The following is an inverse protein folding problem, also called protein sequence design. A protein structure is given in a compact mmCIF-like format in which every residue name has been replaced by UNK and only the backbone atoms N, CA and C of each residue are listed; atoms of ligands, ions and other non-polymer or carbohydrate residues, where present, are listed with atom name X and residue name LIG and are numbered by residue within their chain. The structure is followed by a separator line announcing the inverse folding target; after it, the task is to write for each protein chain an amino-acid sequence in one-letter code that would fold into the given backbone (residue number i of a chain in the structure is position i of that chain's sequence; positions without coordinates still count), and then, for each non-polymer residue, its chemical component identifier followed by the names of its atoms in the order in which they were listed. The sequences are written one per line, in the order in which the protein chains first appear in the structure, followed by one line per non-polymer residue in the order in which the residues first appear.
data_IF_743934062996
#
_entry.id   IF_743934062996
#
_cell.length_a   1.000
_cell.length_b   1.000
_cell.length_c   1.000
_cell.angle_alpha   90.00
_cell.angle_beta   90.00
_cell.angle_gamma   90.00
#
_symmetry.space_group_name_H-M   'P 1'
#
loop_
_entity.id
_entity.type
_entity.pdbx_description
1 polymer ?
#
# COMPACT_ATOMS: atom_id res chain seq x y z
N UNK A 1 -10.17 -2.07 -31.42
CA UNK A 1 -8.86 -1.19 -32.40
C UNK A 1 -9.14 0.43 -32.11
N UNK A 2 -8.37 1.16 -31.13
CA UNK A 2 -8.56 2.66 -30.92
C UNK A 2 -7.09 2.95 -31.20
N UNK A 3 -7.91 4.48 -32.27
CA UNK A 3 -6.43 5.50 -33.00
C UNK A 3 -5.94 6.75 -31.46
N UNK A 4 -4.56 6.57 -30.92
CA UNK A 4 -4.45 7.54 -30.83
C UNK A 4 -2.98 8.44 -31.59
N UNK A 5 -2.85 9.56 -31.38
CA UNK A 5 -1.81 10.41 -31.97
C UNK A 5 -0.82 11.09 -30.67
N UNK A 6 0.40 10.68 -30.97
CA UNK A 6 1.38 11.22 -29.93
C UNK A 6 2.58 11.43 -30.91
N UNK A 7 2.92 12.75 -30.59
CA UNK A 7 4.57 13.28 -31.08
C UNK A 7 3.89 13.33 -33.02
N UNK A 8 2.87 13.35 -33.54
CA UNK A 8 2.69 13.60 -34.81
C UNK A 8 2.71 12.14 -35.27
N UNK A 9 2.65 10.93 -34.62
CA UNK A 9 2.65 9.59 -35.61
C UNK A 9 1.43 8.73 -34.94
N UNK A 10 0.81 8.18 -35.84
CA UNK A 10 -0.20 7.19 -35.70
C UNK A 10 0.24 5.90 -35.06
N UNK A 11 -0.28 5.59 -33.59
CA UNK A 11 -0.18 4.32 -33.20
C UNK A 11 -1.62 3.48 -32.88
N UNK A 12 -1.61 2.44 -33.15
CA UNK A 12 -2.89 1.52 -33.19
C UNK A 12 -2.58 0.34 -32.58
N UNK A 13 -3.39 -0.01 -31.39
CA UNK A 13 -3.38 -0.32 -30.27
C UNK A 13 -4.83 -1.69 -29.92
N UNK A 14 -4.68 -2.87 -29.80
CA UNK A 14 -5.78 -3.55 -28.87
C UNK A 14 -5.04 -4.01 -27.87
N UNK A 15 -5.90 -3.47 -26.66
CA UNK A 15 -5.20 -3.91 -25.23
C UNK A 15 -6.03 -2.53 -24.45
N UNK A 16 -6.28 -2.51 -23.14
CA UNK A 16 -6.07 -1.79 -22.21
C UNK A 16 -5.61 -1.06 -21.96
N UNK A 17 -5.68 0.29 -21.27
CA UNK A 17 -5.14 1.00 -21.32
C UNK A 17 -3.35 1.45 -20.11
N UNK A 18 -3.74 -0.10 -19.35
CA UNK A 18 -3.07 -0.26 -18.31
C UNK A 18 -1.57 -0.63 -18.07
N UNK A 19 -1.56 -1.09 -19.65
CA UNK A 19 0.10 -1.76 -19.94
C UNK A 19 1.04 -0.40 -20.72
N UNK A 20 0.35 0.92 -20.43
CA UNK A 20 1.27 1.84 -20.99
C UNK A 20 2.03 2.48 -20.12
N UNK A 21 1.47 2.58 -18.60
CA UNK A 21 2.20 2.78 -17.61
C UNK A 21 3.34 2.14 -16.92
N UNK A 22 3.29 1.14 -17.14
CA UNK A 22 4.21 0.51 -16.87
C UNK A 22 5.27 0.11 -17.15
N UNK A 23 5.81 0.40 -18.41
CA UNK A 23 6.97 0.92 -19.35
C UNK A 23 7.72 2.08 -18.84
N UNK A 24 6.47 3.14 -18.49
CA UNK A 24 7.59 3.98 -17.77
C UNK A 24 7.94 4.60 -16.66
N UNK A 25 7.68 3.34 -15.30
CA UNK A 25 7.74 3.69 -13.83
C UNK A 25 9.14 2.79 -13.74
N UNK A 26 9.45 2.02 -14.77
CA UNK A 26 10.96 1.23 -15.34
C UNK A 26 11.73 2.00 -15.18
N UNK A 27 12.36 3.02 -15.73
CA UNK A 27 13.54 3.34 -16.78
C UNK A 27 13.32 5.02 -16.48
N UNK A 28 12.70 5.72 -15.67
CA UNK A 28 12.57 7.64 -15.55
C UNK A 28 13.24 8.26 -14.61
N UNK A 29 14.20 8.94 -14.45
CA UNK A 29 14.74 9.99 -13.80
C UNK A 29 13.68 11.04 -13.55
N UNK A 30 14.03 11.67 -12.51
CA UNK A 30 13.55 12.98 -12.15
C UNK A 30 13.07 13.81 -13.44
N UNK A 31 14.18 13.68 -14.25
CA UNK A 31 14.23 14.86 -15.33
C UNK A 31 13.00 14.28 -16.34
N UNK A 32 12.89 13.23 -16.32
CA UNK A 32 12.09 12.76 -17.74
C UNK A 32 10.45 12.68 -16.39
N UNK A 33 10.27 12.62 -15.55
CA UNK A 33 8.87 13.11 -14.82
C UNK A 33 8.40 14.69 -14.95
N UNK A 34 9.66 15.19 -14.26
CA UNK A 34 9.83 16.78 -15.10
C UNK A 34 9.47 17.34 -16.45
N UNK A 35 9.63 16.44 -17.37
CA UNK A 35 9.16 16.54 -18.84
C UNK A 35 7.81 16.54 -19.02
N UNK A 36 7.00 15.58 -18.20
CA UNK A 36 5.76 14.96 -18.76
C UNK A 36 4.75 15.98 -17.98
N UNK A 37 5.25 16.65 -17.04
CA UNK A 37 4.69 18.30 -16.34
C UNK A 37 5.10 19.51 -17.13
N UNK A 38 5.53 19.70 -17.28
CA UNK A 38 6.35 20.54 -18.97
C UNK A 38 5.16 20.46 -20.29
N UNK A 39 4.45 19.42 -20.41
CA UNK A 39 3.84 19.23 -21.71
C UNK A 39 2.50 19.58 -21.18
N UNK A 40 2.12 19.14 -20.22
CA UNK A 40 0.64 19.61 -19.61
C UNK A 40 0.29 20.94 -19.03
N UNK A 41 1.71 21.79 -18.60
CA UNK A 41 1.59 23.07 -18.05
C UNK A 41 1.27 23.88 -19.73
N UNK A 42 1.38 23.67 -21.11
CA UNK A 42 1.27 24.13 -21.84
C UNK A 42 -0.33 24.61 -22.41
N UNK A 43 -1.00 23.93 -21.61
CA UNK A 43 -2.55 23.28 -21.95
C UNK A 43 -3.19 23.83 -21.24
N UNK A 44 -3.27 25.04 -20.43
CA UNK A 44 -4.48 25.47 -19.54
C UNK A 44 -4.00 26.50 -19.25
N UNK A 45 -4.14 27.97 -19.58
CA UNK A 45 -4.88 28.85 -18.55
C UNK A 45 -6.31 29.25 -18.81
N UNK A 46 -6.59 29.70 -16.91
CA UNK A 46 -7.97 29.71 -16.89
C UNK A 46 -9.38 28.42 -16.74
N UNK A 47 -9.82 28.50 -15.34
CA UNK A 47 -11.03 29.47 -15.25
C UNK A 47 -11.47 28.73 -13.66
N UNK A 48 -12.48 29.86 -13.18
CA UNK A 48 -12.47 29.79 -11.55
C UNK A 48 -13.73 29.05 -10.73
N UNK A 49 -13.71 29.35 -9.78
CA UNK A 49 -14.78 28.98 -8.70
C UNK A 49 -15.92 27.94 -9.46
N UNK A 50 -16.38 26.93 -9.41
CA UNK A 50 -17.29 26.07 -9.47
C UNK A 50 -17.91 25.28 -8.35
N UNK A 51 -19.35 25.99 -8.17
CA UNK A 51 -20.11 25.33 -7.27
C UNK A 51 -20.72 23.74 -8.01
N UNK A 52 -21.29 22.88 -7.34
CA UNK A 52 -21.75 21.84 -7.45
C UNK A 52 -22.74 21.63 -7.33
N UNK A 53 -23.90 21.28 -8.65
CA UNK A 53 -25.03 20.47 -8.49
C UNK A 53 -24.82 19.11 -7.82
N UNK A 54 -25.88 18.77 -6.88
CA UNK A 54 -26.18 17.55 -6.75
C UNK A 54 -27.28 16.70 -7.73
N UNK A 55 -27.02 16.18 -8.49
CA UNK A 55 -27.76 14.83 -9.45
C UNK A 55 -28.19 13.97 -8.64
N UNK A 56 -29.57 13.37 -8.81
CA UNK A 56 -30.17 12.28 -8.64
C UNK A 56 -30.16 10.89 -8.04
N UNK A 57 -29.01 10.17 -8.41
CA UNK A 57 -28.51 9.28 -8.82
C UNK A 57 -27.11 9.14 -7.85
N UNK A 58 -26.82 9.49 -7.17
CA UNK A 58 -26.18 8.67 -5.86
C UNK A 58 -24.62 8.75 -6.60
N UNK A 59 -24.19 8.94 -7.92
CA UNK A 59 -22.79 9.04 -8.09
C UNK A 59 -22.04 10.46 -8.36
N UNK A 60 -21.24 10.39 -7.21
CA UNK A 60 -20.30 11.71 -7.53
C UNK A 60 -19.77 11.80 -8.99
N UNK A 61 -20.12 11.70 -10.33
CA UNK A 61 -18.80 12.19 -11.64
C UNK A 61 -17.87 13.13 -11.09
N UNK A 62 -17.08 12.80 -10.43
CA UNK A 62 -15.77 13.63 -10.56
C UNK A 62 -15.56 13.65 -12.41
N UNK A 63 -15.96 15.09 -12.51
CA UNK A 63 -15.14 15.25 -13.70
C UNK A 63 -13.78 14.86 -14.21
N UNK A 64 -13.04 14.68 -14.97
CA UNK A 64 -11.50 14.21 -15.15
C UNK A 64 -10.84 15.42 -14.79
N UNK A 65 -11.08 16.74 -15.41
CA UNK A 65 -10.92 17.58 -14.67
C UNK A 65 -10.61 18.15 -13.75
N UNK A 66 -11.45 17.59 -12.54
CA UNK A 66 -11.19 17.72 -10.91
C UNK A 66 -10.76 16.58 -10.75
N UNK A 67 -10.75 15.67 -10.92
CA UNK A 67 -9.39 14.12 -11.07
C UNK A 67 -7.81 14.71 -11.04
N UNK A 68 -7.61 15.40 -11.96
CA UNK A 68 -6.32 15.77 -12.40
C UNK A 68 -6.03 17.49 -11.39
N UNK A 69 -6.99 17.44 -11.24
CA UNK A 69 -7.03 18.80 -10.70
C UNK A 69 -6.41 18.40 -8.68
N UNK A 70 -6.82 17.63 -8.31
CA UNK A 70 -6.73 16.80 -6.57
C UNK A 70 -5.26 16.08 -6.84
N UNK A 71 -5.04 15.51 -7.88
CA UNK A 71 -3.57 14.71 -8.28
C UNK A 71 -2.42 16.13 -7.99
N UNK A 72 -2.82 17.15 -9.15
CA UNK A 72 -1.65 18.17 -9.41
C UNK A 72 -1.47 18.60 -7.99
N UNK A 73 -2.85 19.07 -7.17
CA UNK A 73 -2.91 19.39 -6.04
C UNK A 73 -2.27 18.61 -4.52
N UNK A 74 -2.03 17.18 -4.94
CA UNK A 74 -1.56 16.01 -4.09
C UNK A 74 0.10 16.20 -3.90
N UNK A 75 0.46 16.22 -5.62
CA UNK A 75 1.21 15.88 -6.02
C UNK A 75 2.15 17.08 -5.93
N UNK A 76 1.60 17.83 -6.12
CA UNK A 76 2.45 19.89 -5.69
C UNK A 76 2.60 19.92 -4.63
N UNK A 77 2.00 19.36 -3.19
CA UNK A 77 2.16 19.74 -2.11
C UNK A 77 2.97 18.80 -1.34
N UNK A 78 2.97 17.21 -2.28
CA UNK A 78 3.86 16.25 -2.06
C UNK A 78 5.28 16.49 -2.21
N UNK A 79 5.15 17.18 -3.45
CA UNK A 79 6.76 17.78 -4.23
C UNK A 79 7.40 18.63 -2.91
N UNK A 80 6.50 19.76 -2.96
CA UNK A 80 7.05 20.84 -2.23
C UNK A 80 7.18 20.31 -0.78
N UNK A 81 6.69 19.63 -0.32
CA UNK A 81 7.21 18.67 0.99
C UNK A 81 8.40 17.86 0.90
N UNK A 82 8.82 17.53 -0.16
CA UNK A 82 9.79 16.51 -0.80
C UNK A 82 11.17 17.61 -0.78
N UNK A 83 10.57 19.02 -1.54
CA UNK A 83 11.79 20.04 -2.16
C UNK A 83 12.59 20.67 -1.31
N UNK A 84 11.38 21.37 -0.24
CA UNK A 84 11.67 22.18 0.97
C UNK A 84 12.24 21.72 2.06
N UNK A 85 12.77 20.28 1.85
CA UNK A 85 13.72 19.42 2.46
C UNK A 85 13.58 19.40 4.28
N UNK A 86 12.35 18.97 4.31
CA UNK A 86 12.42 18.18 5.77
C UNK A 86 11.43 17.37 6.18
N UNK A 87 12.05 16.59 5.56
CA UNK A 87 11.08 15.08 5.71
C UNK A 87 12.01 14.54 6.94
N UNK A 88 11.81 15.00 8.58
CA UNK A 88 12.44 14.69 9.25
C UNK A 88 12.17 13.69 10.32
N UNK A 89 11.43 12.97 9.79
CA UNK A 89 10.29 11.73 10.25
C UNK A 89 9.24 12.37 10.51
N UNK A 90 8.67 13.43 10.46
CA UNK A 90 7.20 13.59 11.02
C UNK A 90 6.25 13.26 10.02
N UNK A 91 4.83 13.80 10.38
CA UNK A 91 3.39 12.57 9.63
C UNK A 91 3.57 13.58 8.64
N UNK A 92 3.44 13.59 7.49
CA UNK A 92 2.60 14.63 5.97
C UNK A 92 1.31 15.22 7.08
N UNK A 93 1.29 16.29 5.89
CA UNK A 93 0.17 17.03 6.27
C UNK A 93 -0.94 16.19 5.66
N UNK A 94 -2.16 16.26 6.71
CA UNK A 94 -3.46 15.63 6.18
C UNK A 94 -3.93 16.21 5.18
N UNK A 95 -4.01 17.00 4.45
CA UNK A 95 -4.47 17.56 3.00
C UNK A 95 -3.78 16.44 1.93
N UNK A 96 -2.51 16.37 2.05
CA UNK A 96 -1.65 15.39 1.15
C UNK A 96 -2.63 14.45 1.01
N UNK A 97 -3.24 13.24 2.02
CA UNK A 97 -4.00 12.01 2.18
C UNK A 97 -5.55 12.75 1.77
N UNK A 98 -6.58 13.67 2.17
CA UNK A 98 -7.46 14.39 1.48
C UNK A 98 -7.73 14.14 -0.01
N UNK A 99 -6.91 15.03 -0.62
CA UNK A 99 -6.70 15.27 -1.90
C UNK A 99 -6.29 14.00 -2.81
N UNK A 100 -5.59 13.01 -2.61
CA UNK A 100 -5.14 11.74 -2.67
C UNK A 100 -6.25 10.85 -2.68
N UNK A 101 -7.13 10.90 -1.52
CA UNK A 101 -8.82 10.19 -1.42
C UNK A 101 -9.45 10.49 -2.52
N UNK A 102 -10.03 11.76 -2.71
CA UNK A 102 -10.41 12.47 -3.96
C UNK A 102 -10.54 12.38 -4.99
N UNK A 103 -9.14 11.73 -5.26
CA UNK A 103 -8.64 11.68 -7.13
C UNK A 103 -9.40 9.85 -7.20
N UNK A 104 -9.54 9.66 -6.11
CA UNK A 104 -10.97 7.89 -6.07
C UNK A 104 -9.78 7.13 -6.63
N UNK A 105 -8.78 6.96 -7.07
CA UNK A 105 -7.49 6.21 -7.88
C UNK A 105 -6.85 5.71 -6.37
N UNK A 106 -7.30 4.29 -6.22
CA UNK A 106 -6.82 3.59 -5.39
C UNK A 106 -5.63 3.04 -5.19
N UNK A 107 -4.82 3.30 -4.34
CA UNK A 107 -3.28 2.96 -4.92
C UNK A 107 -2.39 3.35 -6.15
N UNK A 108 -2.76 3.60 -7.19
CA UNK A 108 -2.55 4.24 -8.37
C UNK A 108 -1.39 5.03 -7.85
N UNK A 109 -0.91 5.80 -6.99
CA UNK A 109 -0.23 6.66 -6.47
C UNK A 109 1.01 6.65 -5.57
N UNK A 110 0.41 5.14 -5.53
CA UNK A 110 1.35 4.54 -4.26
C UNK A 110 3.17 5.05 -4.58
N UNK A 111 3.64 5.05 -5.57
CA UNK A 111 5.00 5.63 -6.53
C UNK A 111 5.29 7.32 -5.55
N UNK A 112 4.02 7.91 -5.65
CA UNK A 112 4.71 9.03 -4.69
C UNK A 112 5.04 8.96 -3.28
N UNK A 113 4.60 7.90 -2.58
CA UNK A 113 5.07 7.74 -1.51
C UNK A 113 6.01 6.66 -1.07
N UNK A 114 6.99 6.68 -2.00
CA UNK A 114 8.07 5.33 -2.01
C UNK A 114 9.08 6.17 -0.71
N UNK A 115 9.42 7.22 -0.58
CA UNK A 115 10.40 7.70 0.70
C UNK A 115 9.70 7.55 1.89
N UNK A 116 8.63 7.93 2.19
CA UNK A 116 7.80 6.97 3.50
C UNK A 116 7.61 5.52 3.54
N UNK A 117 7.54 4.78 2.47
CA UNK A 117 7.47 3.06 2.50
C UNK A 117 8.74 2.74 3.10
N UNK A 118 9.59 3.33 2.06
CA UNK A 118 11.47 2.98 2.21
C UNK A 118 11.25 3.18 4.02
N UNK A 119 11.32 4.66 4.28
CA UNK A 119 11.53 4.96 5.75
C UNK A 119 11.23 3.93 6.61
N UNK A 120 9.90 3.94 6.28
CA UNK A 120 9.46 3.03 7.39
C UNK A 120 9.94 1.29 7.13
N UNK A 121 11.08 1.23 6.88
CA UNK A 121 11.67 -0.27 6.85
C UNK A 121 12.69 0.19 7.26
N UNK A 122 13.42 1.44 6.71
CA UNK A 122 14.69 1.49 6.91
C UNK A 122 15.23 1.74 8.26
N UNK A 123 14.32 2.24 9.33
CA UNK A 123 13.82 2.62 10.55
C UNK A 123 14.06 1.70 11.08
N UNK A 124 13.84 0.35 10.96
CA UNK A 124 14.19 -0.69 11.62
C UNK A 124 15.33 -1.40 12.18
N UNK A 125 15.44 -1.91 12.93
CA UNK A 125 16.55 -2.61 13.64
C UNK A 125 17.14 -3.54 12.51
N UNK A 126 18.11 -3.69 12.89
CA UNK A 126 19.40 -4.60 12.17
C UNK A 126 18.55 -5.96 12.29
N UNK A 127 18.10 -6.36 13.32
CA UNK A 127 17.75 -7.77 13.12
C UNK A 127 16.55 -7.82 12.39
N UNK A 128 15.34 -7.07 12.77
CA UNK A 128 14.47 -7.03 11.80
C UNK A 128 14.75 -7.07 10.63
N UNK A 129 14.99 -6.32 9.93
CA UNK A 129 15.59 -5.97 8.45
C UNK A 129 16.71 -7.69 7.72
N UNK A 130 17.01 -8.33 9.15
CA UNK A 130 17.69 -9.47 8.55
C UNK A 130 16.67 -10.37 8.36
N UNK A 131 15.46 -10.08 9.54
CA UNK A 131 14.18 -11.34 9.24
C UNK A 131 13.51 -11.19 8.08
N UNK A 132 13.25 -9.96 7.64
CA UNK A 132 12.44 -9.60 6.28
C UNK A 132 13.02 -10.08 5.48
N UNK A 133 14.84 -10.10 5.42
CA UNK A 133 15.41 -10.49 4.04
C UNK A 133 15.58 -11.97 4.03
N UNK A 134 15.28 -12.92 5.48
CA UNK A 134 15.20 -14.05 5.49
C UNK A 134 13.65 -14.34 4.47
N UNK A 135 12.80 -13.63 4.94
CA UNK A 135 11.02 -13.84 4.46
C UNK A 135 11.02 -13.29 3.16
N UNK A 136 12.30 -12.57 2.30
CA UNK A 136 12.08 -12.06 1.00
C UNK A 136 12.92 -13.43 -0.13
N UNK A 137 13.70 -13.82 1.09
CA UNK A 137 14.49 -15.06 0.53
C UNK A 137 13.65 -16.58 0.30
N UNK A 138 13.12 -16.41 1.25
CA UNK A 138 11.88 -17.56 1.41
C UNK A 138 10.93 -17.83 0.24
N UNK A 139 10.57 -16.42 0.09
CA UNK A 139 9.49 -15.82 -0.85
C UNK A 139 10.02 -15.97 -2.48
N UNK A 140 10.98 -15.58 -2.65
CA UNK A 140 11.36 -16.01 -3.71
C UNK A 140 11.72 -17.60 -4.12
N UNK A 141 11.84 -18.53 -3.21
CA UNK A 141 12.30 -19.76 -3.63
C UNK A 141 10.80 -20.54 -3.75
N UNK A 142 10.05 -20.00 -3.29
CA UNK A 142 8.89 -20.34 -3.80
C UNK A 142 7.77 -19.49 -4.56
N UNK A 143 8.80 -18.38 -5.11
CA UNK A 143 7.81 -17.62 -5.64
C UNK A 143 7.39 -18.34 -7.04
N UNK A 144 5.80 -18.11 -7.34
CA UNK A 144 4.85 -18.56 -8.28
C UNK A 144 4.48 -17.32 -9.24
N UNK A 145 3.75 -17.88 -10.35
CA UNK A 145 3.30 -16.35 -10.84
C UNK A 145 1.78 -15.72 -10.29
N UNK A 146 1.52 -15.03 -10.14
CA UNK A 146 0.55 -14.45 -9.70
C UNK A 146 0.22 -14.07 -7.68
N UNK A 147 1.97 -14.43 -7.07
CA UNK A 147 1.88 -14.29 -5.75
C UNK A 147 1.51 -12.46 -5.13
N UNK A 148 0.81 -12.63 -3.94
CA UNK A 148 1.16 -11.36 -3.65
C UNK A 148 1.84 -10.20 -3.35
N UNK A 149 2.26 -9.48 -3.48
CA UNK A 149 4.03 -8.40 -4.11
C UNK A 149 4.32 -8.65 -2.89
N UNK A 150 5.86 -8.40 -3.02
CA UNK A 150 7.01 -8.70 -1.63
C UNK A 150 6.51 -7.64 -1.09
N UNK A 151 6.62 -6.70 -0.84
CA UNK A 151 6.20 -5.40 -0.12
C UNK A 151 4.92 -5.63 1.05
N UNK A 152 3.90 -6.68 0.48
CA UNK A 152 3.37 -6.96 1.50
C UNK A 152 3.65 -7.92 2.45
N UNK A 153 4.84 -9.05 2.24
CA UNK A 153 5.21 -9.60 3.34
C UNK A 153 6.54 -8.88 4.03
N UNK A 154 7.23 -7.86 3.73
CA UNK A 154 7.73 -6.91 4.17
C UNK A 154 7.21 -5.99 5.40
N UNK A 155 6.13 -6.04 5.18
CA UNK A 155 5.01 -5.37 6.28
C UNK A 155 4.68 -6.59 7.03
N UNK A 156 3.78 -7.55 6.67
CA UNK A 156 3.66 -8.44 7.31
C UNK A 156 4.63 -9.04 8.49
N UNK A 157 5.85 -9.10 7.98
CA UNK A 157 7.16 -9.36 8.85
C UNK A 157 7.29 -8.08 9.96
N UNK A 158 7.18 -6.64 9.53
CA UNK A 158 7.05 -5.71 10.33
C UNK A 158 6.28 -6.16 11.62
N UNK A 159 4.98 -6.33 11.19
CA UNK A 159 3.55 -6.54 12.24
C UNK A 159 4.08 -7.72 12.96
N UNK A 160 4.29 -8.99 12.29
CA UNK A 160 4.95 -10.07 13.08
C UNK A 160 5.79 -9.52 14.59
N UNK A 161 6.66 -8.81 14.18
CA UNK A 161 7.37 -8.23 15.44
C UNK A 161 7.33 -7.47 16.22
N UNK A 162 6.59 -6.41 15.86
CA UNK A 162 5.50 -5.35 16.47
C UNK A 162 4.72 -5.82 17.09
N UNK A 163 3.90 -6.81 16.92
CA UNK A 163 3.24 -7.09 17.78
C UNK A 163 3.31 -8.51 18.84
N UNK A 164 4.53 -9.19 18.51
CA UNK A 164 4.81 -10.36 19.08
C UNK A 164 6.20 -10.35 19.83
N UNK A 165 7.10 -9.37 19.49
CA UNK A 165 8.85 -9.28 20.14
C UNK A 165 8.97 -7.75 20.47
N UNK A 166 9.18 -7.04 19.36
CA UNK A 166 9.06 -5.62 19.98
C UNK A 166 10.73 -5.56 20.53
N UNK A 167 11.27 -6.39 20.66
CA UNK A 167 12.72 -6.76 21.07
C UNK A 167 13.90 -6.65 19.58
N UNK A 168 14.90 -5.97 20.42
CA UNK A 168 15.85 -5.61 19.19
C UNK A 168 16.64 -6.77 19.22
N UNK A 169 16.82 -7.89 20.05
CA UNK A 169 17.36 -9.20 20.23
C UNK A 169 16.31 -9.76 20.22
N UNK A 170 15.65 -10.99 18.95
CA UNK A 170 14.45 -12.20 19.30
C UNK A 170 15.36 -13.60 18.88
N UNK A 171 14.50 -14.37 18.73
CA UNK A 171 14.92 -15.91 17.99
C UNK A 171 14.26 -15.28 16.51
N UNK A 172 14.85 -15.83 15.64
CA UNK A 172 14.88 -15.63 13.72
C UNK A 172 14.49 -16.51 13.58
N UNK A 173 14.10 -18.10 13.87
CA UNK A 173 13.09 -18.98 14.11
C UNK A 173 11.82 -18.67 14.02
N UNK A 174 11.32 -18.47 15.12
CA UNK A 174 10.49 -17.53 16.07
C UNK A 174 9.72 -16.60 15.09
N UNK A 175 10.66 -16.01 14.39
CA UNK A 175 10.37 -14.43 13.74
C UNK A 175 9.73 -15.09 12.37
N UNK A 176 10.70 -16.18 12.01
CA UNK A 176 10.04 -16.37 10.65
C UNK A 176 9.15 -17.41 11.05
N UNK A 177 9.11 -18.45 11.80
CA UNK A 177 7.47 -19.39 12.01
C UNK A 177 6.01 -18.34 11.91
N UNK A 178 6.36 -17.55 12.98
CA UNK A 178 5.43 -16.23 13.14
C UNK A 178 5.25 -15.80 11.89
N UNK A 179 5.42 -15.17 10.52
CA UNK A 179 5.47 -15.03 9.14
C UNK A 179 4.80 -16.07 8.78
N UNK A 180 5.36 -16.67 8.56
CA UNK A 180 4.49 -18.22 8.08
C UNK A 180 3.02 -18.62 8.77
N UNK A 181 3.23 -18.63 9.87
CA UNK A 181 1.28 -18.68 10.40
C UNK A 181 0.58 -16.99 10.62
N UNK A 182 0.87 -16.36 10.22
CA UNK A 182 0.19 -15.10 9.57
C UNK A 182 -0.34 -15.71 8.34
N UNK A 183 0.72 -15.94 7.13
CA UNK A 183 0.04 -16.48 5.78
C UNK A 183 -0.64 -17.09 5.98
N UNK A 184 -0.89 -18.15 6.70
CA UNK A 184 -1.39 -19.66 6.81
C UNK A 184 -2.96 -18.95 7.41
N UNK A 185 -3.21 -17.85 8.31
CA UNK A 185 -4.37 -17.00 8.40
C UNK A 185 -4.45 -16.01 7.45
N UNK A 186 -4.36 -15.53 6.23
CA UNK A 186 -4.54 -15.03 5.62
C UNK A 186 -5.62 -13.94 5.59
N UNK A 187 -7.14 -15.17 5.55
CA UNK A 187 -8.26 -14.82 5.44
C UNK A 187 -9.22 -13.82 6.74
N UNK A 188 -8.01 -13.87 8.09
CA UNK A 188 -8.35 -13.18 9.30
C UNK A 188 -7.65 -11.84 9.50
N UNK A 189 -6.55 -11.42 8.71
CA UNK A 189 -5.84 -10.55 8.88
C UNK A 189 -6.80 -8.99 8.15
N UNK A 190 -6.49 -8.28 9.27
CA UNK A 190 -6.51 -6.81 9.03
C UNK A 190 -5.58 -5.93 9.85
N UNK A 191 -5.17 -5.26 9.25
CA UNK A 191 -3.23 -4.91 9.92
C UNK A 191 -3.41 -2.98 8.85
N UNK A 192 -3.20 -2.28 9.48
CA UNK A 192 -2.75 -1.31 9.19
C UNK A 192 -1.64 -0.07 10.29
N UNK A 193 -1.49 1.10 9.71
CA UNK A 193 -0.33 1.31 10.78
C UNK A 193 -0.66 2.87 10.56
N UNK A 194 -0.85 3.82 11.94
CA UNK A 194 -1.12 5.49 11.82
C UNK A 194 0.29 6.20 11.53
N UNK A 195 1.48 5.75 11.24
CA UNK A 195 2.57 6.11 11.57
C UNK A 195 2.44 7.11 10.54
N UNK A 196 1.87 7.26 9.07
CA UNK A 196 1.74 8.86 8.44
C UNK A 196 0.79 9.23 7.80
N UNK A 197 -0.34 8.29 8.38
CA UNK A 197 -1.88 9.07 8.32
C UNK A 197 -2.77 8.54 9.80
N UNK A 198 -3.45 9.48 10.04
CA UNK A 198 -5.13 8.56 11.46
C UNK A 198 -5.80 8.70 11.00
N UNK A 199 -6.73 8.45 12.33
CA UNK A 199 -8.09 8.85 12.49
C UNK A 199 -8.72 10.32 13.05
N UNK A 200 -7.63 11.66 13.07
CA UNK A 200 -8.12 12.58 13.33
C UNK A 200 -8.19 13.38 12.35
N UNK A 201 -8.77 13.69 10.92
CA UNK A 201 -9.17 13.81 9.62
C UNK A 201 -10.20 12.63 9.68
N UNK A 202 -11.59 13.73 9.74
CA UNK A 202 -12.50 12.90 9.36
C UNK A 202 -12.67 11.83 7.67
N UNK A 203 -12.18 12.54 6.75
CA UNK A 203 -12.25 12.55 5.55
C UNK A 203 -11.28 10.56 5.18
N UNK A 204 -10.20 10.45 5.87
CA UNK A 204 -9.12 10.15 6.46
C UNK A 204 -9.63 8.45 7.43
N UNK A 205 -10.29 9.09 8.15
CA UNK A 205 -10.41 7.93 9.00
C UNK A 205 -12.13 7.33 8.57
N UNK A 206 -12.64 7.91 7.77
CA UNK A 206 -14.21 7.32 6.96
C UNK A 206 -13.62 6.39 5.83
N UNK A 207 -12.85 6.96 5.18
CA UNK A 207 -11.86 6.04 3.83
C UNK A 207 -11.43 4.95 4.57
N UNK A 208 -9.93 4.89 5.29
CA UNK A 208 -9.61 4.03 5.69
C UNK A 208 -10.17 2.91 6.54
N UNK A 209 -11.21 3.72 7.28
CA UNK A 209 -12.22 2.64 7.89
C UNK A 209 -12.76 2.02 6.97
N UNK A 210 -13.78 2.54 5.80
CA UNK A 210 -13.93 1.92 4.48
C UNK A 210 -13.15 0.79 3.54
N UNK A 211 -11.78 0.70 3.78
CA UNK A 211 -10.39 -0.07 3.39
C UNK A 211 -10.55 -1.24 4.19
N UNK A 212 -10.68 -0.64 5.63
CA UNK A 212 -10.71 -2.32 6.84
C UNK A 212 -12.30 -2.94 6.39
N UNK A 213 -12.73 -2.60 6.19
CA UNK A 213 -13.87 -3.93 5.83
C UNK A 213 -13.63 -4.29 4.63
N UNK A 214 -12.80 -3.86 3.60
CA UNK A 214 -12.97 -5.18 2.69
C UNK A 214 -12.62 -6.58 2.85
N UNK A 215 -13.23 -7.55 1.76
CA UNK A 215 -12.76 -8.89 1.59
C UNK A 215 -10.82 -8.79 2.41
N UNK A 216 -10.82 -10.05 3.22
CA UNK A 216 -9.34 -10.09 4.05
C UNK A 216 -8.52 -10.69 3.12
N UNK A 217 -7.33 -10.74 2.93
CA UNK A 217 -6.39 -10.07 3.67
C UNK A 217 -6.75 -8.51 3.56
N UNK A 218 -6.39 -7.93 4.21
CA UNK A 218 -6.27 -6.08 4.71
C UNK A 218 -5.27 -5.71 4.75
N UNK A 219 -4.18 -5.45 4.58
CA UNK A 219 -3.02 -4.62 4.98
C UNK A 219 -2.86 -3.73 3.85
N UNK A 220 -2.75 -2.91 5.02
CA UNK A 220 -3.26 -1.18 4.32
C UNK A 220 -1.71 -0.80 4.35
N UNK A 221 -1.25 0.17 3.43
CA UNK A 221 0.19 0.53 3.60
C UNK A 221 0.69 1.84 4.56
N UNK A 222 1.23 1.43 4.93
CA UNK A 222 1.85 2.76 6.37
C UNK A 222 1.78 4.28 6.04
N UNK A 223 2.09 4.22 4.36
CA UNK A 223 2.43 5.53 3.59
C UNK A 223 1.58 5.71 2.79
N UNK A 224 0.51 5.16 2.26
CA UNK A 224 -0.84 5.45 1.46
C UNK A 224 -2.19 4.78 1.86
N UNK A 225 -2.98 5.53 2.71
CA UNK A 225 -4.25 5.00 3.30
C UNK A 225 -5.52 4.77 1.80
N UNK A 226 -5.28 4.53 0.57
CA UNK A 226 -5.64 4.28 -0.17
C UNK A 226 -5.35 2.89 -0.87
N UNK A 227 -3.76 2.47 -0.22
CA UNK A 227 -3.31 1.12 -1.08
C UNK A 227 -3.68 0.14 -0.23
N UNK A 228 -4.45 -0.87 0.04
CA UNK A 228 -4.20 -2.73 0.76
C UNK A 228 -3.60 -3.18 -0.31
N UNK A 229 -2.35 -3.79 0.26
CA UNK A 229 -1.42 -4.28 -0.51
C UNK A 229 -1.28 -5.86 -0.35
N UNK A 230 -2.98 -6.17 0.57
CA UNK A 230 -3.21 -7.57 0.79
C UNK A 230 -4.49 -7.80 -0.44
N UNK A 231 -4.70 -6.52 -1.34
CA UNK A 231 -6.00 -7.07 -1.94
C UNK A 231 -5.55 -7.97 -2.77
N UNK A 232 -4.27 -8.39 -3.41
CA UNK A 232 -3.63 -9.14 -4.56
C UNK A 232 -3.94 -10.84 -4.07
N UNK A 233 -4.00 -11.36 -5.79
CA UNK A 233 -4.27 -12.84 -5.41
C UNK A 233 -3.34 -13.79 -5.09
N UNK A 234 -3.37 -15.09 -5.15
CA UNK A 234 -2.56 -16.01 -4.68
C UNK A 234 -2.09 -15.60 -3.13
N UNK A 235 -2.48 -15.55 -2.31
CA UNK A 235 -2.63 -15.73 -1.09
C UNK A 235 -3.27 -17.64 -0.54
N UNK A 236 -3.49 -17.96 -0.82
CA UNK A 236 -4.45 -19.16 -0.80
C UNK A 236 -2.95 -20.12 -1.16
N UNK A 237 -2.69 -20.19 -2.11
CA UNK A 237 -1.35 -20.91 -2.73
C UNK A 237 0.10 -20.46 -1.84
N UNK A 238 0.06 -19.42 -1.45
CA UNK A 238 1.11 -18.72 -0.77
C UNK A 238 1.03 -19.20 1.15
N UNK A 239 -0.05 -19.93 1.31
CA UNK A 239 -0.24 -20.05 2.59
C UNK A 239 -0.05 -21.73 2.82
N UNK A 240 -0.40 -22.20 1.35
CA UNK A 240 -0.46 -23.74 1.14
C UNK A 240 1.26 -24.23 1.45
N UNK A 241 2.70 -22.59 0.72
CA UNK A 241 3.74 -22.79 0.90
C UNK A 241 4.39 -22.75 2.45
N UNK A 242 3.46 -21.86 2.71
CA UNK A 242 3.82 -21.41 3.86
C UNK A 242 3.45 -22.49 5.20
N UNK A 243 2.41 -23.40 4.96
CA UNK A 243 2.35 -24.53 5.73
C UNK A 243 3.46 -26.06 5.75
N UNK A 244 3.90 -25.70 4.27
CA UNK A 244 4.96 -26.82 3.88
C UNK A 244 5.83 -26.63 4.87
N UNK A 245 6.35 -25.14 4.41
CA UNK A 245 7.83 -24.48 5.36
C UNK A 245 8.04 -25.19 6.92
N UNK A 246 6.57 -24.81 7.69
CA UNK A 246 6.02 -24.83 8.76
C UNK A 246 7.11 -25.71 9.49
N UNK A 247 6.36 -26.90 8.87
CA UNK A 247 7.03 -28.15 9.32
C UNK A 247 8.31 -28.82 9.14
N UNK A 248 9.48 -27.95 8.59
CA UNK A 248 10.68 -28.48 7.74
C UNK A 248 11.33 -27.96 9.16
N UNK A 249 12.70 -28.52 9.00
CA UNK A 249 14.17 -28.31 10.14
C UNK A 249 14.45 -27.32 11.02
N UNK A 250 14.27 -26.18 9.71
CA UNK A 250 14.67 -25.07 10.07
C UNK A 250 13.26 -24.11 11.06
N UNK A 251 12.29 -24.62 10.75
CA UNK A 251 11.22 -24.26 12.00
C UNK A 251 11.15 -25.30 13.66
N UNK A 252 12.09 -26.36 13.51
CA UNK A 252 12.22 -26.99 14.68
C UNK A 252 12.93 -26.70 15.35
N UNK A 253 12.91 -27.03 16.80
CA UNK A 253 13.93 -27.15 18.41
C UNK A 253 14.66 -28.15 18.23
N UNK A 254 15.67 -27.96 18.70
CA UNK A 254 16.73 -29.27 19.00
C UNK A 254 16.49 -30.71 19.22
N UNK A 255 15.30 -30.39 20.06
CA UNK A 255 14.57 -31.75 20.57
C UNK A 255 13.78 -32.08 19.37
N UNK A 256 13.57 -31.62 18.54
CA UNK A 256 12.35 -32.08 17.08
C UNK A 256 11.20 -31.36 17.72
N UNK A 257 10.75 -30.38 18.36
CA UNK A 257 9.07 -29.82 18.45
C UNK A 257 9.72 -28.80 17.48
N UNK A 258 8.30 -27.87 17.26
CA UNK A 258 8.39 -27.40 16.28
C UNK A 258 8.42 -25.71 17.03
N UNK A 259 8.90 -25.02 16.52
CA UNK A 259 9.48 -23.72 17.06
C UNK A 259 7.88 -22.92 17.11
N UNK A 260 7.61 -22.56 18.02
CA UNK A 260 6.19 -21.70 18.81
C UNK A 260 6.32 -20.51 18.01
N UNK A 261 5.06 -19.84 17.39
CA UNK A 261 5.02 -18.33 16.79
C UNK A 261 5.33 -17.92 17.85
N UNK A 262 5.25 -15.94 17.89
CA UNK A 262 4.77 -15.56 18.74
C UNK A 262 3.46 -14.95 18.83
N UNK A 263 3.03 -15.09 19.78
CA UNK A 263 1.26 -14.55 19.94
C UNK A 263 0.89 -13.05 19.35
N UNK A 264 0.68 -13.18 18.14
CA UNK A 264 0.16 -11.93 17.58
C UNK A 264 -0.91 -12.22 17.30
N UNK A 265 -1.87 -11.04 17.39
CA UNK A 265 -3.35 -10.56 16.57
C UNK A 265 -3.51 -10.73 15.33
N UNK A 266 -4.58 -11.25 14.83
CA UNK A 266 -4.84 -11.16 13.24
C UNK A 266 -5.41 -10.14 12.61
N UNK A 267 -6.26 -9.39 13.40
CA UNK A 267 -7.15 -8.14 13.17
C UNK A 267 -6.70 -7.26 14.22
N UNK A 268 -5.87 -6.24 13.82
CA UNK A 268 -6.20 -4.55 14.54
C UNK A 268 -8.02 -4.19 14.99
N UNK A 269 -7.93 -3.62 16.54
CA UNK A 269 -8.97 -3.09 16.43
C UNK A 269 -9.39 -1.95 15.68
N UNK A 270 -10.47 -1.80 15.10
CA UNK A 270 -10.41 -0.75 14.44
C UNK A 270 -11.26 0.64 15.33
N UNK A 271 -10.91 1.74 15.36
CA UNK A 271 -11.80 2.83 15.85
C UNK A 271 -12.69 3.32 15.13
N UNK A 272 -14.33 2.69 15.65
CA UNK A 272 -15.32 2.93 15.25
C UNK A 272 -16.39 3.95 15.87
N UNK A 273 -16.99 5.00 15.41
CA UNK A 273 -17.74 5.51 15.90
C UNK A 273 -18.44 4.70 17.36
N UNK A 274 -18.49 4.57 18.20
CA UNK A 274 -20.13 4.05 19.02
C UNK A 274 -21.04 4.06 18.04
N UNK A 275 -21.68 2.83 18.13
CA UNK A 275 -22.63 2.60 17.35
C UNK A 275 -22.57 1.87 15.89
N UNK A 276 -21.73 2.16 14.57
CA UNK A 276 -21.62 2.38 13.24
C UNK A 276 -20.65 0.97 13.19
N UNK A 277 -20.61 -0.04 13.61
CA UNK A 277 -20.04 -1.23 12.51
C UNK A 277 -20.83 -1.23 10.77
N UNK A 278 -19.77 -0.40 10.10
CA UNK A 278 -20.44 -0.46 9.11
C UNK A 278 -19.98 -1.82 7.90
N UNK A 279 -19.62 -2.86 8.58
CA UNK A 279 -18.94 -4.15 7.98
C UNK A 279 -19.65 -5.19 7.49
N UNK A 280 -21.89 -4.73 7.18
CA UNK A 280 -22.47 -5.60 6.86
C UNK A 280 -23.36 -5.03 5.58
N UNK A 281 -22.63 -4.12 4.81
CA UNK A 281 -23.31 -3.67 3.89
C UNK A 281 -22.14 -3.39 2.81
N UNK A 282 -21.57 -4.82 2.29
CA UNK A 282 -21.34 -5.02 0.82
C UNK A 282 -21.55 -6.45 0.56
#
# INVERSE_FOLDING_TARGET
MGEVFLGGKRCLFEGGGSECYTQLASSVSLQSQQRILEGSLSRKTGLSEAVFPLEKSGKILCPHSLVENYFQRAFETWLDFLLTGQYDGSRPDPRIYVDLILTGKSGEFSPCFTELQRDFIKEKTPKLKNLIRLVKHWYKEVEEKSFPPKYALELLTVYAWEQGSRQDEFDMAEGFQTVLWLIEHYEEIRIYWTKYYDFDNEIIKQYSQAQLCKKRPVILDPADPTANVGEAKGWDRLAEKAKSYASMTCCRKRDGSLVEPWNVPLAKEVPWREGRCYCTLL
#
